data_IF_388709337998
#
_entry.id   IF_388709337998
#
_cell.length_a   1.000
_cell.length_b   1.000
_cell.length_c   1.000
_cell.angle_alpha   90.00
_cell.angle_beta   90.00
_cell.angle_gamma   90.00
#
_symmetry.space_group_name_H-M   'P 1'
#
loop_
_entity.id
_entity.type
_entity.pdbx_description
1 polymer ?
#
# COMPACT_ATOMS: atom_id res chain seq x y z
N UNK A 1 38.11 15.99 -27.93
CA UNK A 1 37.65 16.38 -26.76
C UNK A 1 37.53 14.72 -25.98
N UNK A 2 37.18 14.66 -25.17
CA UNK A 2 36.41 13.25 -24.88
C UNK A 2 35.65 13.35 -24.18
N UNK A 3 34.39 13.13 -24.43
CA UNK A 3 33.12 12.89 -23.79
C UNK A 3 33.55 12.01 -22.03
N UNK A 4 32.89 13.33 -21.20
CA UNK A 4 33.06 12.82 -20.00
C UNK A 4 31.44 11.55 -19.13
N UNK A 5 32.04 10.70 -19.28
CA UNK A 5 30.97 9.66 -18.85
C UNK A 5 30.34 9.97 -17.50
N UNK A 6 29.32 10.25 -17.20
CA UNK A 6 28.43 10.75 -16.30
C UNK A 6 27.70 9.64 -15.92
N UNK A 7 27.81 8.53 -15.80
CA UNK A 7 26.90 7.63 -15.47
C UNK A 7 27.68 6.94 -14.04
N UNK A 8 26.86 7.05 -12.78
CA UNK A 8 27.16 5.89 -11.68
C UNK A 8 26.24 4.61 -11.45
N UNK A 9 26.97 3.23 -12.20
CA UNK A 9 26.43 2.30 -12.29
C UNK A 9 25.76 1.77 -10.60
N UNK A 10 26.33 2.54 -9.33
CA UNK A 10 26.38 1.99 -8.27
C UNK A 10 25.22 2.54 -7.90
N UNK A 11 24.51 3.76 -8.55
CA UNK A 11 23.33 4.19 -8.09
C UNK A 11 22.33 3.58 -7.36
N UNK A 12 22.04 3.28 -6.27
CA UNK A 12 20.54 2.21 -6.02
C UNK A 12 19.66 3.46 -6.62
N UNK A 13 18.87 2.62 -6.98
CA UNK A 13 17.30 3.64 -7.61
C UNK A 13 16.66 3.80 -5.87
N UNK A 14 16.48 5.22 -6.07
CA UNK A 14 15.90 5.72 -4.92
C UNK A 14 14.27 5.22 -5.37
N UNK A 15 13.91 4.41 -4.05
CA UNK A 15 12.54 2.93 -4.24
C UNK A 15 11.89 4.06 -5.03
N UNK A 16 11.08 3.37 -5.94
CA UNK A 16 10.03 3.81 -7.02
C UNK A 16 8.92 4.27 -5.57
N UNK A 17 8.45 5.27 -5.48
CA UNK A 17 7.29 5.58 -4.73
C UNK A 17 6.01 4.64 -4.36
N UNK A 18 5.56 4.28 -3.52
CA UNK A 18 4.49 3.66 -3.06
C UNK A 18 3.42 3.19 -3.91
N UNK A 19 3.62 3.43 -5.13
CA UNK A 19 2.26 3.84 -5.89
C UNK A 19 1.61 2.71 -5.70
N UNK A 20 2.10 1.32 -6.01
CA UNK A 20 0.66 0.36 -5.91
C UNK A 20 0.37 -0.01 -4.68
N UNK A 21 0.88 0.40 -3.24
CA UNK A 21 0.82 -0.11 -2.06
C UNK A 21 -0.31 1.30 -2.05
N UNK A 22 -0.24 2.71 -2.13
CA UNK A 22 -1.32 4.34 -2.31
C UNK A 22 -2.45 3.22 -3.01
N UNK A 23 -2.41 3.05 -4.11
CA UNK A 23 -3.42 2.56 -5.18
C UNK A 23 -4.32 1.47 -4.59
N UNK A 24 -3.91 0.85 -3.91
CA UNK A 24 -4.33 -0.17 -3.13
C UNK A 24 -4.81 -0.06 -1.62
N UNK A 25 -4.33 0.91 -1.36
CA UNK A 25 -4.56 1.58 0.20
C UNK A 25 -6.28 2.64 -0.18
N UNK A 26 -6.10 3.67 -1.43
CA UNK A 26 -7.02 3.70 -1.74
C UNK A 26 -8.05 3.10 -2.13
N UNK A 27 -8.32 2.13 -2.73
CA UNK A 27 -9.38 1.29 -3.27
C UNK A 27 -10.16 0.70 -1.68
N UNK A 28 -8.96 0.44 -0.99
CA UNK A 28 -9.63 -0.72 0.57
C UNK A 28 -10.05 0.85 1.05
N UNK A 29 -9.46 1.90 1.54
CA UNK A 29 -10.41 3.10 1.84
C UNK A 29 -11.99 3.60 1.78
N UNK A 30 -11.69 3.07 -0.27
CA UNK A 30 -13.17 3.81 -0.90
C UNK A 30 -14.47 2.32 -0.43
N UNK A 31 -13.39 0.98 -0.26
CA UNK A 31 -14.60 0.00 -0.22
C UNK A 31 -15.14 0.00 1.13
N UNK A 32 -14.59 0.39 2.23
CA UNK A 32 -14.92 0.54 3.47
C UNK A 32 -15.98 1.87 3.76
N UNK A 33 -15.47 2.61 3.26
CA UNK A 33 -16.38 4.08 3.10
C UNK A 33 -17.81 3.71 2.66
N UNK A 34 -17.46 2.96 1.08
CA UNK A 34 -18.78 2.53 0.68
C UNK A 34 -19.90 1.56 1.50
N UNK A 35 -19.54 0.56 2.87
CA UNK A 35 -20.34 0.21 3.30
C UNK A 35 -20.40 0.91 4.83
N UNK A 36 -19.95 1.96 4.82
CA UNK A 36 -20.45 3.02 6.07
C UNK A 36 -19.47 2.36 7.49
N UNK A 37 -19.10 2.17 7.45
CA UNK A 37 -18.07 1.04 8.70
C UNK A 37 -17.25 1.73 8.83
N UNK A 38 -16.72 1.69 10.06
CA UNK A 38 -15.47 2.11 10.71
C UNK A 38 -14.28 1.33 10.74
N UNK A 39 -13.08 1.84 10.34
CA UNK A 39 -12.00 1.17 10.28
C UNK A 39 -11.79 -0.57 11.53
N UNK A 40 -12.15 -0.10 12.48
CA UNK A 40 -12.64 -0.70 13.81
C UNK A 40 -13.26 -2.28 13.19
N UNK A 41 -14.62 -1.81 12.89
CA UNK A 41 -15.68 -2.49 12.48
C UNK A 41 -15.17 -3.43 10.89
N UNK A 42 -14.46 -2.55 10.00
CA UNK A 42 -13.89 -3.61 9.18
C UNK A 42 -12.69 -4.92 9.42
N UNK A 43 -12.31 -4.27 10.30
CA UNK A 43 -10.84 -4.83 11.05
C UNK A 43 -11.70 -6.42 11.75
N UNK A 44 -12.66 -6.14 12.49
CA UNK A 44 -13.19 -7.38 13.33
C UNK A 44 -13.88 -7.98 12.30
N UNK A 45 -14.61 -7.47 11.12
CA UNK A 45 -14.86 -8.72 9.83
C UNK A 45 -14.21 -9.46 9.15
N UNK A 46 -13.04 -8.80 8.87
CA UNK A 46 -12.27 -9.41 8.26
C UNK A 46 -11.02 -10.13 9.12
N UNK A 47 -10.62 -10.14 10.10
CA UNK A 47 -10.02 -10.67 11.14
C UNK A 47 -8.73 -10.07 11.19
N UNK A 48 -8.41 -8.68 10.61
CA UNK A 48 -7.30 -8.16 10.57
C UNK A 48 -7.16 -6.86 11.80
N UNK A 49 -5.99 -6.72 12.12
CA UNK A 49 -5.87 -5.65 13.00
C UNK A 49 -6.01 -4.49 12.74
N UNK A 50 -6.68 -3.42 13.12
CA UNK A 50 -7.22 -2.26 13.41
C UNK A 50 -5.84 -1.65 12.63
N UNK A 51 -4.47 -1.31 13.30
CA UNK A 51 -3.03 -1.14 12.40
C UNK A 51 -2.85 -1.60 11.29
N UNK A 52 -2.97 -2.86 11.26
CA UNK A 52 -2.50 -3.86 9.99
C UNK A 52 -3.37 -2.87 8.92
N UNK A 53 -4.60 -2.94 9.31
CA UNK A 53 -6.14 -2.12 8.00
C UNK A 53 -5.28 -0.44 7.65
N UNK A 54 -5.07 0.10 8.53
CA UNK A 54 -4.62 1.12 8.32
C UNK A 54 -3.45 1.44 7.91
N UNK A 55 -2.35 0.52 8.25
CA UNK A 55 -1.24 0.26 7.50
C UNK A 55 -1.45 0.77 6.12
N UNK A 56 -2.69 -0.43 5.22
CA UNK A 56 -3.15 -0.57 4.18
C UNK A 56 -3.62 0.45 3.73
N UNK A 57 -4.40 0.98 4.22
CA UNK A 57 -5.06 2.28 3.60
C UNK A 57 -4.42 3.15 3.28
N UNK A 58 -3.09 3.49 4.22
CA UNK A 58 -2.14 4.57 3.95
C UNK A 58 -1.05 4.50 3.08
N UNK A 59 -1.57 3.11 2.49
CA UNK A 59 -0.32 2.59 1.85
C UNK A 59 1.06 2.44 2.24
N UNK A 60 1.22 2.18 3.34
CA UNK A 60 2.21 2.24 4.40
C UNK A 60 3.18 0.41 4.26
N UNK A 61 2.06 -0.40 4.41
CA UNK A 61 2.76 -1.53 4.30
C UNK A 61 2.07 -1.94 2.70
N UNK A 62 2.78 -3.09 1.77
CA UNK A 62 2.64 -3.93 1.19
C UNK A 62 1.40 -5.06 1.35
N UNK A 63 0.16 -5.36 1.10
CA UNK A 63 -0.73 -6.45 1.92
C UNK A 63 -0.24 -7.18 0.79
N UNK A 64 -0.17 -8.72 1.10
CA UNK A 64 -0.29 -10.20 0.68
C UNK A 64 -1.81 -10.24 -0.14
N UNK A 65 -1.65 -11.08 -1.02
CA UNK A 65 -2.87 -11.32 -1.98
C UNK A 65 -3.99 -11.97 -1.14
N UNK A 66 -3.86 -12.77 -0.16
CA UNK A 66 -4.23 -13.28 1.00
C UNK A 66 -4.89 -12.25 1.50
N UNK A 67 -4.20 -11.23 2.22
CA UNK A 67 -5.06 -10.09 2.88
C UNK A 67 -5.87 -9.32 1.90
N UNK A 68 -5.87 -9.36 0.98
CA UNK A 68 -6.90 -8.62 -0.31
C UNK A 68 -7.77 -9.43 -0.39
N UNK A 69 -7.80 -10.92 -0.52
CA UNK A 69 -8.59 -12.00 0.01
C UNK A 69 -9.75 -11.83 0.88
N UNK A 70 -9.15 -11.41 2.14
CA UNK A 70 -10.04 -11.58 3.25
C UNK A 70 -10.69 -10.14 3.61
N UNK A 71 -10.77 -9.36 2.37
CA UNK A 71 -11.04 -7.73 2.32
C UNK A 71 -12.39 -7.98 1.47
N UNK A 72 -12.38 -8.96 0.19
CA UNK A 72 -13.55 -9.24 -0.56
C UNK A 72 -14.87 -9.80 0.11
#
# INVERSE_FOLDING_TARGET
MVAKLTQDPHRVREGREKILEVAIGREVRAFRRRQEVTVAELASLTGLSIGMLSKIENGNTSPSLKTLQTLA
#
